data_IF_696876568235
#
_entry.id   IF_696876568235
#
_cell.length_a   1.000
_cell.length_b   1.000
_cell.length_c   1.000
_cell.angle_alpha   90.00
_cell.angle_beta   90.00
_cell.angle_gamma   90.00
#
_symmetry.space_group_name_H-M   'P 1'
#
loop_
_entity.id
_entity.type
_entity.pdbx_description
1 polymer ?
#
# COMPACT_ATOMS: atom_id res chain seq x y z
N UNK A 1 31.79 -4.06 -21.19
CA UNK A 1 30.39 -3.27 -21.17
C UNK A 1 30.20 -3.23 -19.66
N UNK A 2 30.14 -2.48 -18.36
CA UNK A 2 30.05 -2.46 -17.29
C UNK A 2 28.29 -2.38 -16.66
N UNK A 3 28.30 -2.83 -15.80
CA UNK A 3 27.07 -2.40 -14.49
C UNK A 3 27.48 -3.87 -13.52
N UNK A 4 28.47 -3.49 -12.83
CA UNK A 4 28.32 -3.07 -11.02
C UNK A 4 27.26 -3.52 -10.25
N UNK A 5 27.72 -4.30 -9.42
CA UNK A 5 27.62 -4.93 -7.99
C UNK A 5 26.88 -3.89 -7.09
N UNK A 6 25.42 -4.29 -6.79
CA UNK A 6 25.29 -3.74 -5.44
C UNK A 6 24.63 -4.70 -4.33
N UNK A 7 25.71 -5.35 -3.65
CA UNK A 7 25.66 -5.93 -2.69
C UNK A 7 25.11 -5.27 -0.97
N UNK A 8 23.83 -5.70 -0.89
CA UNK A 8 23.27 -5.42 0.02
C UNK A 8 24.01 -5.69 1.36
N UNK A 9 24.27 -4.62 1.78
CA UNK A 9 25.80 -4.97 3.14
C UNK A 9 24.82 -4.92 4.08
N UNK A 10 25.21 -5.96 4.92
CA UNK A 10 24.88 -6.64 6.25
C UNK A 10 25.18 -5.47 7.36
N UNK A 11 24.39 -5.82 8.43
CA UNK A 11 24.40 -4.53 9.53
C UNK A 11 24.87 -5.64 10.92
N UNK A 12 26.14 -5.45 11.08
CA UNK A 12 26.53 -6.06 12.56
C UNK A 12 27.90 -5.53 12.67
N UNK A 13 28.20 -4.58 13.59
CA UNK A 13 29.58 -4.38 14.21
C UNK A 13 29.73 -3.57 14.86
N UNK A 14 30.32 -3.80 16.10
CA UNK A 14 30.60 -3.00 17.40
C UNK A 14 30.75 -1.85 17.25
N UNK A 15 30.07 -0.86 18.64
CA UNK A 15 30.89 0.61 19.12
C UNK A 15 32.14 -0.21 19.56
N UNK A 16 33.03 0.68 18.89
CA UNK A 16 34.67 0.80 19.73
C UNK A 16 34.93 2.44 19.29
N UNK A 17 35.15 3.07 20.70
CA UNK A 17 36.03 3.70 21.55
C UNK A 17 37.17 4.50 21.01
N UNK A 18 37.68 5.77 20.71
CA UNK A 18 38.88 6.47 20.35
C UNK A 18 38.16 8.11 20.05
N UNK A 19 38.54 8.89 21.26
CA UNK A 19 39.81 9.20 21.83
C UNK A 19 39.52 10.48 21.54
N UNK A 20 39.94 11.87 22.47
CA UNK A 20 39.96 13.64 22.13
C UNK A 20 40.92 13.91 21.37
N UNK A 21 41.28 14.90 20.77
CA UNK A 21 41.99 16.36 20.82
C UNK A 21 43.10 15.78 19.91
N UNK A 22 42.58 17.32 18.47
CA UNK A 22 43.47 17.55 17.72
C UNK A 22 43.54 18.88 17.64
N UNK A 23 43.11 19.75 17.67
CA UNK A 23 44.18 21.48 16.95
C UNK A 23 43.73 21.89 15.74
N UNK A 24 43.33 22.66 15.54
CA UNK A 24 44.01 24.14 14.71
C UNK A 24 43.70 23.36 13.28
N UNK A 25 42.80 23.96 12.78
CA UNK A 25 42.89 24.70 11.33
C UNK A 25 41.65 25.81 10.93
N UNK A 26 41.88 26.97 11.18
CA UNK A 26 41.28 27.83 10.54
C UNK A 26 40.88 27.77 9.02
N UNK A 27 39.43 27.20 8.76
CA UNK A 27 39.06 27.55 7.32
C UNK A 27 37.92 28.47 7.86
N UNK A 28 37.67 29.42 7.64
CA UNK A 28 36.74 30.64 7.23
C UNK A 28 35.71 30.04 5.98
N UNK A 29 34.98 29.32 5.94
CA UNK A 29 33.84 28.87 5.00
C UNK A 29 32.61 29.56 5.94
N UNK A 30 32.33 31.02 5.27
CA UNK A 30 30.91 31.27 5.83
C UNK A 30 29.91 30.31 5.05
N UNK A 31 29.62 29.24 5.59
CA UNK A 31 28.02 28.19 5.64
C UNK A 31 27.15 29.33 6.94
N UNK A 32 26.64 30.30 5.73
CA UNK A 32 25.39 30.77 6.00
C UNK A 32 24.32 30.04 6.74
N UNK A 33 23.82 29.79 7.66
CA UNK A 33 22.66 29.57 8.36
C UNK A 33 21.88 30.22 7.97
N UNK A 34 21.20 29.59 7.23
CA UNK A 34 20.08 30.47 6.36
C UNK A 34 18.85 30.48 7.57
N UNK A 35 18.56 31.00 8.08
CA UNK A 35 17.55 30.59 9.12
C UNK A 35 16.32 30.05 8.48
N UNK A 36 15.75 29.14 8.70
CA UNK A 36 14.72 28.29 8.23
C UNK A 36 13.66 29.49 8.46
N UNK A 37 13.00 29.70 7.77
CA UNK A 37 11.81 30.85 7.96
C UNK A 37 11.09 30.18 8.40
N UNK A 38 10.60 30.34 10.21
CA UNK A 38 9.21 29.88 10.95
C UNK A 38 8.90 31.22 10.49
N UNK A 39 8.37 31.94 9.93
CA UNK A 39 7.58 32.65 9.79
C UNK A 39 6.98 32.26 8.44
N UNK A 40 5.22 32.57 8.93
CA UNK A 40 3.98 32.79 8.97
C UNK A 40 3.51 32.19 7.64
N UNK A 41 3.64 31.46 7.11
CA UNK A 41 2.64 30.80 5.52
C UNK A 41 1.30 30.21 7.19
N UNK A 42 0.73 31.13 7.46
CA UNK A 42 -0.83 30.93 7.85
C UNK A 42 -1.11 30.28 6.24
N UNK A 43 -0.98 28.86 6.19
CA UNK A 43 -1.63 28.08 5.48
C UNK A 43 -3.35 28.22 5.29
N UNK A 44 -3.90 29.38 4.75
CA UNK A 44 -5.13 29.91 4.70
C UNK A 44 -5.83 29.24 3.37
N UNK A 45 -5.25 28.88 2.62
CA UNK A 45 -5.76 28.24 1.39
C UNK A 45 -6.12 26.90 1.07
N UNK A 46 -5.75 26.14 2.02
CA UNK A 46 -6.22 24.67 1.86
C UNK A 46 -7.51 24.39 2.65
N UNK A 47 -8.17 25.28 3.30
CA UNK A 47 -9.43 25.29 4.43
C UNK A 47 -10.31 24.56 3.77
N UNK A 48 -10.97 25.02 2.47
CA UNK A 48 -12.38 25.12 1.88
C UNK A 48 -12.29 23.42 1.11
N UNK A 49 -11.43 23.04 0.25
CA UNK A 49 -10.83 21.59 0.02
C UNK A 49 -11.29 21.08 0.81
N UNK A 50 -10.24 21.16 2.03
CA UNK A 50 -10.21 20.05 2.92
C UNK A 50 -11.31 19.75 3.87
N UNK A 51 -12.30 20.76 3.99
CA UNK A 51 -13.44 20.84 4.52
C UNK A 51 -14.33 20.26 3.47
N UNK A 52 -14.66 20.26 2.45
CA UNK A 52 -15.04 19.62 1.34
C UNK A 52 -15.01 18.03 1.14
N UNK A 53 -13.68 17.76 1.42
CA UNK A 53 -13.45 16.02 1.62
C UNK A 53 -13.58 15.60 3.01
N UNK A 54 -13.46 16.37 4.12
CA UNK A 54 -14.07 15.69 5.03
C UNK A 54 -15.50 15.92 5.54
N UNK A 55 -16.43 16.73 5.12
CA UNK A 55 -17.87 16.33 5.32
C UNK A 55 -18.38 15.61 3.87
N UNK A 56 -17.25 14.77 3.40
CA UNK A 56 -18.01 13.96 1.84
C UNK A 56 -17.59 12.98 2.62
N UNK A 57 -16.34 12.76 3.37
CA UNK A 57 -15.89 11.13 4.09
C UNK A 57 -16.91 11.37 5.21
N UNK A 58 -17.21 12.39 6.07
CA UNK A 58 -18.52 12.44 7.28
C UNK A 58 -19.41 11.50 6.61
N UNK A 59 -20.10 12.64 5.97
CA UNK A 59 -21.44 11.93 5.13
C UNK A 59 -21.30 10.57 4.53
N UNK A 60 -20.44 9.82 4.20
CA UNK A 60 -19.75 8.58 4.09
C UNK A 60 -20.33 7.16 5.06
N UNK A 61 -19.77 7.77 6.10
CA UNK A 61 -19.10 7.20 7.65
C UNK A 61 -21.01 7.67 8.21
N UNK A 62 -21.72 8.27 8.44
CA UNK A 62 -22.86 8.63 8.73
C UNK A 62 -24.29 7.90 7.68
N UNK A 63 -24.13 7.20 7.37
CA UNK A 63 -25.11 6.58 6.95
C UNK A 63 -25.05 5.26 7.22
N UNK A 64 -25.14 4.91 8.72
CA UNK A 64 -25.55 3.54 9.06
C UNK A 64 -26.45 2.83 8.34
N UNK A 65 -26.07 1.64 7.42
CA UNK A 65 -27.13 0.89 6.88
C UNK A 65 -27.52 -0.02 7.62
N UNK A 66 -28.71 -0.28 7.60
CA UNK A 66 -29.85 -0.72 8.65
C UNK A 66 -29.39 -2.74 8.40
N UNK A 67 -29.83 -3.13 9.67
CA UNK A 67 -29.35 -5.13 9.67
C UNK A 67 -29.81 -5.23 8.23
N UNK A 68 -30.83 -5.51 8.29
CA UNK A 68 -31.74 -5.76 6.65
C UNK A 68 -30.67 -5.38 5.31
N UNK A 69 -30.49 -4.21 5.44
CA UNK A 69 -29.95 -3.48 4.28
C UNK A 69 -28.61 -4.70 3.80
N UNK A 70 -28.09 -4.90 5.04
CA UNK A 70 -26.54 -5.60 4.94
C UNK A 70 -26.91 -6.97 4.38
N UNK A 71 -27.93 -7.24 5.14
CA UNK A 71 -28.25 -8.80 4.95
C UNK A 71 -28.65 -8.98 3.26
N UNK A 72 -29.54 -8.07 2.73
CA UNK A 72 -29.87 -8.20 1.60
C UNK A 72 -28.87 -7.71 0.49
N UNK A 73 -27.70 -7.11 1.17
CA UNK A 73 -26.82 -6.80 0.11
C UNK A 73 -25.68 -8.05 0.08
N UNK A 74 -25.27 -8.72 1.12
CA UNK A 74 -24.91 -9.87 1.59
C UNK A 74 -25.69 -11.22 0.30
N UNK A 75 -26.89 -10.94 0.45
CA UNK A 75 -27.86 -12.13 -0.82
C UNK A 75 -27.17 -12.09 -1.91
N UNK A 76 -27.76 -10.71 -2.39
CA UNK A 76 -27.37 -10.19 -3.98
C UNK A 76 -25.96 -10.31 -4.04
N UNK A 77 -24.85 -9.92 -3.33
CA UNK A 77 -23.41 -10.66 -3.63
C UNK A 77 -23.56 -12.05 -4.11
N UNK A 78 -24.04 -12.86 -3.10
CA UNK A 78 -23.67 -14.25 -3.05
C UNK A 78 -24.82 -14.94 -4.76
N UNK A 79 -25.92 -14.71 -4.54
CA UNK A 79 -26.39 -15.04 -5.77
C UNK A 79 -25.94 -14.51 -6.92
N UNK A 80 -25.24 -13.21 -7.46
CA UNK A 80 -24.90 -13.01 -8.47
C UNK A 80 -23.21 -13.08 -8.67
N UNK A 81 -22.88 -13.40 -7.44
CA UNK A 81 -21.21 -13.89 -7.64
C UNK A 81 -21.27 -15.75 -8.10
N UNK A 82 -22.21 -16.48 -7.47
CA UNK A 82 -22.72 -18.04 -8.13
C UNK A 82 -23.00 -17.95 -9.58
N UNK A 83 -23.92 -16.87 -10.18
CA UNK A 83 -24.46 -17.16 -11.66
C UNK A 83 -23.30 -16.58 -12.05
N UNK A 84 -22.40 -15.71 -11.98
CA UNK A 84 -21.04 -15.07 -12.58
C UNK A 84 -20.04 -16.26 -12.17
N UNK A 85 -20.10 -17.04 -11.13
CA UNK A 85 -19.11 -18.24 -11.25
C UNK A 85 -19.57 -19.27 -12.33
N UNK A 86 -20.59 -20.06 -11.99
CA UNK A 86 -21.42 -21.09 -13.06
C UNK A 86 -21.04 -20.40 -14.92
N UNK A 87 -21.58 -19.39 -14.72
CA UNK A 87 -21.50 -18.71 -16.30
C UNK A 87 -19.70 -18.32 -17.19
N UNK A 88 -19.27 -18.06 -15.83
CA UNK A 88 -17.80 -17.70 -16.15
C UNK A 88 -16.85 -19.37 -16.27
N UNK A 89 -17.44 -20.09 -15.56
CA UNK A 89 -16.79 -21.66 -15.41
C UNK A 89 -16.00 -21.83 -16.52
N UNK A 90 -16.75 -22.31 -17.60
CA UNK A 90 -16.04 -22.70 -19.03
C UNK A 90 -14.85 -21.91 -19.39
N UNK A 91 -14.85 -20.85 -19.46
CA UNK A 91 -13.94 -19.88 -19.55
C UNK A 91 -12.81 -19.64 -18.79
N UNK A 92 -12.80 -19.85 -17.23
CA UNK A 92 -12.01 -20.53 -16.61
C UNK A 92 -10.99 -21.54 -16.56
N UNK A 93 -11.58 -22.60 -17.05
CA UNK A 93 -11.23 -23.80 -17.48
C UNK A 93 -10.17 -23.81 -18.36
N UNK A 94 -10.57 -23.17 -19.32
CA UNK A 94 -9.76 -23.22 -20.64
C UNK A 94 -8.47 -22.29 -20.09
N UNK A 95 -9.05 -21.39 -19.55
CA UNK A 95 -7.43 -20.22 -18.64
C UNK A 95 -6.70 -21.50 -18.30
N UNK A 96 -7.08 -21.95 -16.98
CA UNK A 96 -6.80 -23.20 -16.56
C UNK A 96 -6.06 -23.82 -17.21
N UNK A 97 -6.41 -24.68 -18.16
CA UNK A 97 -5.58 -25.54 -19.02
C UNK A 97 -4.36 -25.11 -19.84
N UNK A 98 -5.00 -23.79 -20.20
CA UNK A 98 -3.46 -22.69 -20.70
C UNK A 98 -2.63 -22.47 -20.24
N UNK A 99 -2.54 -21.89 -18.70
CA UNK A 99 -1.73 -21.84 -17.72
C UNK A 99 -0.92 -22.88 -17.43
N UNK A 100 -1.43 -24.56 -17.69
CA UNK A 100 -1.08 -25.30 -17.08
C UNK A 100 0.04 -25.81 -17.99
N UNK A 101 -0.52 -25.64 -19.28
CA UNK A 101 0.22 -26.08 -20.55
C UNK A 101 1.45 -24.62 -20.53
N UNK A 102 1.35 -23.86 -20.56
CA UNK A 102 2.35 -22.82 -20.75
C UNK A 102 3.47 -22.86 -19.85
N UNK A 103 3.14 -23.30 -18.76
CA UNK A 103 4.20 -23.38 -17.27
C UNK A 103 4.17 -24.67 -16.40
N UNK A 104 5.22 -25.06 -15.79
CA UNK A 104 5.19 -26.34 -15.07
C UNK A 104 4.78 -25.13 -13.02
N UNK A 105 3.57 -25.53 -12.98
CA UNK A 105 3.51 -25.25 -11.37
C UNK A 105 1.41 -24.91 -11.09
N UNK A 106 1.01 -24.37 -9.76
CA UNK A 106 -0.47 -23.87 -9.48
C UNK A 106 -1.17 -23.06 -10.55
N UNK A 107 -2.65 -23.34 -10.96
CA UNK A 107 -2.66 -22.35 -11.87
C UNK A 107 -3.33 -20.70 -10.96
N UNK A 108 -3.47 -21.09 -9.74
CA UNK A 108 -4.17 -20.11 -9.19
C UNK A 108 -3.23 -19.95 -7.90
N UNK A 109 -2.76 -18.44 -7.74
CA UNK A 109 -1.88 -18.36 -6.84
C UNK A 109 -3.09 -17.20 -5.64
N UNK A 110 -2.42 -16.91 -3.93
CA UNK A 110 -3.34 -16.16 -3.38
C UNK A 110 -2.50 -15.27 -2.94
N UNK A 111 -2.78 -14.10 -2.40
CA UNK A 111 -2.18 -12.95 -1.38
C UNK A 111 -3.21 -12.40 -0.09
N UNK A 112 -2.63 -12.71 1.14
CA UNK A 112 -3.57 -12.26 2.06
C UNK A 112 -4.03 -10.56 2.27
N UNK A 113 -4.98 -9.90 1.96
CA UNK A 113 -5.91 -8.51 1.91
C UNK A 113 -6.60 -8.28 3.33
N UNK A 114 -6.22 -7.03 3.60
CA UNK A 114 -7.39 -6.86 4.82
C UNK A 114 -8.90 -6.78 4.36
N UNK A 115 -9.76 -7.46 5.28
CA UNK A 115 -11.06 -7.17 4.65
C UNK A 115 -12.25 -6.78 5.67
N UNK A 116 -13.11 -7.06 5.75
CA UNK A 116 -14.75 -6.07 6.19
C UNK A 116 -13.75 -6.29 8.00
N UNK A 117 -13.97 -5.48 8.75
CA UNK A 117 -13.19 -5.35 10.34
C UNK A 117 -12.36 -5.65 10.29
N UNK A 118 -11.08 -5.50 9.55
CA UNK A 118 -9.81 -6.07 9.42
C UNK A 118 -9.67 -7.41 9.56
N UNK A 119 -10.49 -8.03 9.10
CA UNK A 119 -10.27 -9.42 9.00
C UNK A 119 -9.58 -9.49 7.92
N UNK A 120 -8.28 -10.42 7.68
CA UNK A 120 -8.16 -11.26 6.69
C UNK A 120 -8.07 -11.86 5.68
N UNK A 121 -8.15 -11.96 4.64
CA UNK A 121 -8.76 -12.67 3.45
C UNK A 121 -7.84 -13.14 2.75
N UNK A 122 -7.69 -14.54 2.31
CA UNK A 122 -7.07 -14.61 0.66
C UNK A 122 -7.30 -14.64 -0.48
N UNK A 123 -7.22 -13.28 -1.43
CA UNK A 123 -7.39 -13.02 -2.59
C UNK A 123 -7.04 -14.20 -3.68
N UNK A 124 -7.65 -14.66 -4.20
CA UNK A 124 -7.37 -15.55 -4.85
C UNK A 124 -7.24 -14.59 -6.82
N UNK A 125 -6.04 -15.35 -8.03
CA UNK A 125 -5.73 -14.94 -8.91
C UNK A 125 -4.92 -15.97 -9.93
N UNK A 126 -5.59 -15.45 -11.40
CA UNK A 126 -4.71 -16.59 -11.96
C UNK A 126 -3.48 -16.00 -12.53
N UNK A 127 -2.46 -16.90 -12.45
CA UNK A 127 -1.31 -16.77 -12.84
C UNK A 127 -1.51 -16.11 -14.46
N UNK A 128 -0.58 -15.03 -14.35
CA UNK A 128 -0.22 -14.21 -15.64
C UNK A 128 1.05 -14.44 -16.02
#
# INVERSE_FOLDING_TARGET
MRRLTLQVRDRSGPQRSLGPADSGSRVMHASTSMPIPLLGLRTRRHSAMRQRFDNVVAKIKLQPRTRASRIAKRAVDIVLAAIGLVALSPVMLLLALAVKLTSPGPVLFWHRRCGLKGRMFRFYKFRT
#
